data_IF_542005778397
#
_entry.id   IF_542005778397
#
_cell.length_a   1.000
_cell.length_b   1.000
_cell.length_c   1.000
_cell.angle_alpha   90.00
_cell.angle_beta   90.00
_cell.angle_gamma   90.00
#
_symmetry.space_group_name_H-M   'P 1'
#
loop_
_entity.id
_entity.type
_entity.pdbx_description
1 polymer ?
#
# COMPACT_ATOMS: atom_id res chain seq x y z
N UNK A 1 13.16 53.76 24.06
CA UNK A 1 12.06 53.19 24.44
C UNK A 1 10.69 53.81 23.51
N UNK A 2 10.33 52.61 24.14
CA UNK A 2 8.91 52.67 23.54
C UNK A 2 8.13 53.47 21.93
N UNK A 3 7.10 52.95 21.32
CA UNK A 3 6.66 52.14 21.06
C UNK A 3 5.48 52.37 19.49
N UNK A 4 5.38 51.53 18.48
CA UNK A 4 4.27 51.43 17.92
C UNK A 4 3.76 52.15 16.61
N UNK A 5 3.95 52.20 15.17
CA UNK A 5 2.64 51.50 14.61
C UNK A 5 2.93 50.71 13.05
N UNK A 6 2.89 49.20 13.10
CA UNK A 6 2.30 48.76 11.85
C UNK A 6 1.11 47.70 12.44
N UNK A 7 0.36 48.55 12.16
CA UNK A 7 -1.16 47.62 11.93
C UNK A 7 -1.23 46.83 10.79
N UNK A 8 -1.76 46.04 10.92
CA UNK A 8 -2.68 45.00 9.66
C UNK A 8 -1.43 44.43 8.64
N UNK A 9 -1.46 43.05 9.40
CA UNK A 9 -1.31 41.47 8.39
C UNK A 9 -2.09 40.48 9.25
N UNK A 10 -2.96 40.70 9.59
CA UNK A 10 -3.89 39.47 10.10
C UNK A 10 -4.78 38.81 9.08
N UNK A 11 -4.16 37.48 8.63
CA UNK A 11 -4.71 36.13 7.75
C UNK A 11 -3.56 35.24 7.92
N UNK A 12 -3.39 34.67 9.01
CA UNK A 12 -2.94 33.57 9.17
C UNK A 12 -3.76 32.74 10.31
N UNK A 13 -4.24 31.49 9.83
CA UNK A 13 -5.08 30.43 10.94
C UNK A 13 -4.08 29.97 11.93
N UNK A 14 -4.70 30.11 13.33
CA UNK A 14 -4.23 29.79 14.63
C UNK A 14 -3.46 28.57 14.40
N UNK A 15 -2.28 28.81 15.42
CA UNK A 15 -1.09 27.90 15.74
C UNK A 15 -2.01 27.52 17.04
N UNK A 16 -2.60 26.02 17.75
CA UNK A 16 -3.22 25.68 18.61
C UNK A 16 -1.92 25.28 19.41
N UNK A 17 -1.19 25.19 20.02
CA UNK A 17 0.08 24.76 21.11
C UNK A 17 -0.86 24.16 21.99
N UNK A 18 -1.69 22.95 21.60
CA UNK A 18 -2.38 22.16 23.41
C UNK A 18 -1.18 22.04 24.03
N UNK A 19 -1.23 23.13 25.49
CA UNK A 19 -0.49 22.14 26.48
C UNK A 19 -0.81 21.24 27.09
N UNK A 20 -0.25 19.69 27.30
CA UNK A 20 -0.80 18.72 27.88
C UNK A 20 0.46 18.85 28.94
N UNK A 21 0.76 19.61 30.29
CA UNK A 21 1.50 19.52 31.47
C UNK A 21 0.52 18.31 32.38
N UNK A 22 1.04 16.74 32.52
CA UNK A 22 0.69 15.79 33.42
C UNK A 22 0.21 14.84 32.94
N UNK A 23 1.52 13.82 32.31
CA UNK A 23 1.91 12.35 32.40
C UNK A 23 2.92 11.76 32.47
N UNK A 24 3.88 11.55 33.05
CA UNK A 24 5.55 11.53 33.09
C UNK A 24 5.79 9.86 32.41
N UNK A 25 5.68 9.78 31.18
CA UNK A 25 5.51 8.74 30.11
C UNK A 25 5.53 9.05 28.82
N UNK A 26 6.11 10.12 28.41
CA UNK A 26 6.03 10.75 26.98
C UNK A 26 7.36 10.90 26.28
N UNK A 27 7.05 9.58 26.05
CA UNK A 27 8.56 9.04 25.26
C UNK A 27 8.05 7.74 25.08
N UNK A 28 8.23 7.78 22.85
CA UNK A 28 7.76 6.27 22.57
C UNK A 28 6.71 5.85 22.04
N UNK A 29 5.66 7.04 21.82
CA UNK A 29 4.71 7.09 20.42
C UNK A 29 5.65 7.47 19.46
N UNK A 30 6.44 6.08 19.08
CA UNK A 30 6.97 6.01 17.70
C UNK A 30 5.57 5.46 17.04
N UNK A 31 4.79 6.23 16.44
CA UNK A 31 3.39 4.96 16.36
C UNK A 31 3.76 5.01 14.64
N UNK A 32 4.18 3.71 13.99
CA UNK A 32 4.19 3.05 12.98
C UNK A 32 2.73 3.76 12.07
N UNK A 33 3.07 4.92 11.54
CA UNK A 33 2.11 5.25 10.29
C UNK A 33 2.94 6.12 9.30
N UNK A 34 2.73 5.51 8.17
CA UNK A 34 2.84 6.36 6.89
C UNK A 34 3.38 7.65 7.11
N UNK A 35 4.86 7.50 6.46
CA UNK A 35 5.20 8.93 5.96
C UNK A 35 4.46 10.32 5.95
N UNK A 36 3.86 11.45 7.09
CA UNK A 36 3.37 12.36 6.97
C UNK A 36 4.41 13.73 7.17
N UNK A 37 4.32 14.75 6.38
CA UNK A 37 4.96 15.89 6.10
C UNK A 37 4.64 16.69 7.78
N UNK A 38 3.65 16.11 8.29
CA UNK A 38 3.88 16.22 10.14
C UNK A 38 4.64 15.64 10.56
N UNK A 39 4.86 14.48 10.60
CA UNK A 39 5.74 13.91 11.91
C UNK A 39 7.39 14.14 11.26
N UNK A 40 7.57 14.02 9.82
CA UNK A 40 8.84 13.75 9.08
C UNK A 40 9.52 14.90 9.70
N UNK A 41 8.72 15.96 10.27
CA UNK A 41 8.89 17.63 10.68
C UNK A 41 9.44 17.45 12.31
N UNK A 42 9.39 16.16 12.92
CA UNK A 42 9.61 15.61 13.78
C UNK A 42 11.22 15.35 14.55
N UNK A 43 11.69 15.52 15.05
CA UNK A 43 13.43 15.78 15.05
C UNK A 43 13.99 17.09 14.85
N UNK A 44 13.26 17.44 13.66
CA UNK A 44 13.90 19.13 13.17
C UNK A 44 13.49 20.25 14.06
N UNK A 45 14.99 21.50 14.08
CA UNK A 45 14.50 22.43 14.47
C UNK A 45 13.97 23.17 13.76
N UNK A 46 13.30 24.60 14.41
CA UNK A 46 12.36 25.39 13.49
C UNK A 46 13.49 26.09 12.29
N UNK A 47 14.24 25.80 12.84
CA UNK A 47 15.52 26.89 11.84
C UNK A 47 15.66 26.21 10.54
N UNK A 48 16.10 24.92 11.21
CA UNK A 48 16.37 23.50 10.01
C UNK A 48 15.04 23.45 8.72
N UNK A 49 14.03 23.90 9.56
CA UNK A 49 12.48 23.21 8.92
C UNK A 49 12.30 24.38 7.84
N UNK A 50 12.36 26.13 8.24
CA UNK A 50 12.72 27.14 7.76
C UNK A 50 13.98 26.81 6.50
N UNK A 51 15.26 26.41 6.67
CA UNK A 51 16.21 26.89 5.66
C UNK A 51 15.65 25.83 4.59
N UNK A 52 15.28 24.28 5.18
CA UNK A 52 14.39 23.20 4.08
C UNK A 52 13.59 24.19 3.09
N UNK A 53 12.23 24.98 3.61
CA UNK A 53 11.41 25.45 2.69
C UNK A 53 12.60 26.45 2.17
N UNK A 54 13.36 27.21 2.88
CA UNK A 54 14.07 28.65 1.80
C UNK A 54 15.06 27.50 0.70
N UNK A 55 15.44 26.68 0.81
CA UNK A 55 16.07 25.49 0.04
C UNK A 55 15.23 24.82 -1.01
N UNK A 56 13.91 24.37 -0.89
CA UNK A 56 13.16 24.67 -2.00
C UNK A 56 12.53 25.31 -2.46
N UNK A 57 12.56 26.44 -2.24
CA UNK A 57 12.09 27.90 -3.26
C UNK A 57 12.99 28.40 -3.48
N UNK A 58 14.57 28.32 -3.43
CA UNK A 58 15.69 28.31 -4.48
C UNK A 58 15.88 27.31 -5.21
N UNK A 59 15.44 26.30 -4.94
CA UNK A 59 15.12 25.39 -6.05
C UNK A 59 14.62 25.76 -7.46
N UNK A 60 13.15 25.97 -6.94
CA UNK A 60 12.47 26.43 -7.98
C UNK A 60 12.75 27.81 -8.68
N UNK A 61 13.03 28.51 -8.10
CA UNK A 61 13.63 30.65 -8.89
C UNK A 61 14.93 29.76 -9.72
N UNK A 62 15.75 28.77 -9.31
CA UNK A 62 16.86 28.19 -10.03
C UNK A 62 16.23 27.56 -11.10
N UNK A 63 15.00 27.23 -11.56
CA UNK A 63 14.01 26.49 -12.34
C UNK A 63 14.35 24.84 -12.28
N UNK A 64 13.83 24.80 -10.96
CA UNK A 64 14.23 23.03 -10.62
C UNK A 64 14.89 22.33 -10.90
N UNK A 65 16.38 22.49 -11.11
CA UNK A 65 17.45 21.83 -11.30
C UNK A 65 17.31 20.55 -10.63
N UNK A 66 17.79 19.31 -10.97
CA UNK A 66 18.28 17.87 -10.01
C UNK A 66 19.09 18.27 -8.66
N UNK A 67 17.97 17.65 -7.91
CA UNK A 67 19.03 17.46 -6.28
C UNK A 67 20.30 17.88 -6.34
N UNK A 68 20.96 16.51 -7.26
CA UNK A 68 22.15 16.47 -7.58
C UNK A 68 23.00 17.45 -7.75
N UNK A 69 22.67 18.52 -9.57
CA UNK A 69 23.11 19.18 -10.16
C UNK A 69 23.17 21.02 -8.56
N UNK A 70 21.66 20.49 -8.08
CA UNK A 70 21.58 22.14 -7.12
C UNK A 70 22.44 21.82 -5.94
N UNK A 71 23.02 20.28 -5.18
CA UNK A 71 24.21 20.45 -4.26
C UNK A 71 25.31 20.74 -4.77
N UNK A 72 25.86 19.98 -6.60
CA UNK A 72 27.25 20.53 -6.96
C UNK A 72 27.13 22.22 -7.09
N UNK A 73 26.43 23.21 -7.63
CA UNK A 73 26.28 24.46 -7.90
C UNK A 73 26.79 25.58 -6.63
N UNK A 74 26.36 24.31 -5.38
CA UNK A 74 26.39 25.04 -3.67
C UNK A 74 27.49 24.78 -3.84
N UNK A 75 28.13 23.29 -3.67
CA UNK A 75 29.82 23.10 -3.38
C UNK A 75 30.45 23.50 -4.32
N UNK A 76 30.43 23.82 -5.06
CA UNK A 76 31.51 24.34 -6.55
C UNK A 76 31.59 26.15 -6.50
N UNK A 77 30.62 26.89 -5.99
CA UNK A 77 30.15 28.14 -5.42
C UNK A 77 30.00 28.62 -6.75
N UNK A 78 28.79 28.06 -7.51
CA UNK A 78 28.64 28.61 -9.10
C UNK A 78 27.68 30.16 -8.62
N UNK A 79 26.75 29.82 -7.42
CA UNK A 79 26.09 30.88 -6.88
C UNK A 79 26.47 31.91 -6.21
N UNK A 80 26.85 32.93 -6.03
CA UNK A 80 27.72 34.32 -5.61
C UNK A 80 26.31 34.37 -4.40
N UNK A 81 26.54 34.28 -3.19
CA UNK A 81 25.37 34.98 -1.84
C UNK A 81 24.62 34.14 -2.13
N UNK A 82 24.63 32.64 -2.07
CA UNK A 82 23.69 32.11 -2.13
C UNK A 82 23.44 31.46 -0.34
N UNK A 83 22.31 31.88 -0.46
CA UNK A 83 21.86 31.92 1.05
C UNK A 83 21.88 30.08 1.74
N UNK A 84 21.51 29.06 0.88
CA UNK A 84 21.20 27.74 1.51
C UNK A 84 22.40 26.59 1.14
N UNK A 85 22.19 26.09 2.19
CA UNK A 85 23.61 24.91 2.06
C UNK A 85 22.68 23.44 1.84
N UNK A 86 23.85 22.84 1.74
CA UNK A 86 23.48 21.50 1.29
C UNK A 86 23.29 20.84 2.22
N UNK A 87 23.02 20.92 3.50
CA UNK A 87 22.22 20.24 4.51
C UNK A 87 20.73 21.04 4.70
N UNK A 88 20.80 21.70 4.50
CA UNK A 88 19.01 22.28 4.04
C UNK A 88 18.46 21.75 2.85
N UNK A 89 19.44 21.18 1.87
CA UNK A 89 18.92 20.60 1.00
C UNK A 89 18.55 18.91 1.22
N UNK A 90 19.10 18.40 1.85
CA UNK A 90 19.02 17.37 2.59
C UNK A 90 17.88 17.19 3.56
N UNK A 91 17.71 18.21 4.25
CA UNK A 91 16.81 18.48 5.26
C UNK A 91 15.06 18.34 4.71
N UNK A 92 15.15 19.36 3.56
CA UNK A 92 13.91 19.50 2.39
C UNK A 92 13.90 17.95 2.05
N UNK A 93 14.31 17.08 1.49
CA UNK A 93 14.63 16.33 0.76
C UNK A 93 13.81 14.57 1.87
N UNK A 94 14.54 15.22 3.27
CA UNK A 94 13.82 14.32 4.65
C UNK A 94 12.44 14.62 4.75
N UNK A 95 12.20 15.76 4.69
CA UNK A 95 10.97 16.16 5.37
C UNK A 95 10.08 16.04 4.14
N UNK A 96 9.98 16.36 3.07
CA UNK A 96 8.83 16.96 2.19
C UNK A 96 9.05 16.09 0.74
N UNK A 97 9.88 14.76 0.79
CA UNK A 97 10.36 14.11 0.34
C UNK A 97 10.81 14.79 -1.99
N UNK A 98 10.18 13.93 -2.90
CA UNK A 98 10.52 14.29 -4.20
C UNK A 98 9.57 15.62 -3.66
N UNK A 99 9.82 16.49 -5.27
CA UNK A 99 9.16 17.43 -5.37
C UNK A 99 7.98 17.54 -6.66
N UNK A 100 6.86 18.08 -6.03
CA UNK A 100 5.60 17.94 -6.60
C UNK A 100 5.45 18.27 -8.33
N UNK A 101 5.76 19.54 -8.40
CA UNK A 101 5.94 20.17 -9.55
C UNK A 101 7.10 19.67 -10.38
N UNK A 102 8.25 19.35 -10.20
CA UNK A 102 9.53 18.82 -11.11
C UNK A 102 8.84 17.15 -11.19
N UNK A 103 7.69 16.38 -10.51
CA UNK A 103 7.18 15.55 -10.54
C UNK A 103 6.25 15.66 -11.76
N UNK A 104 5.87 16.93 -12.06
CA UNK A 104 4.66 17.12 -13.23
C UNK A 104 5.01 17.71 -14.05
N UNK A 105 6.28 18.54 -14.25
CA UNK A 105 6.75 19.04 -15.35
C UNK A 105 8.06 18.04 -16.15
N UNK A 106 8.51 17.09 -15.27
CA UNK A 106 10.15 16.70 -16.24
C UNK A 106 9.49 14.77 -16.06
N UNK A 107 8.43 14.35 -15.68
CA UNK A 107 8.12 13.43 -15.28
C UNK A 107 7.55 12.27 -16.57
N UNK A 108 8.21 11.75 -17.56
CA UNK A 108 8.25 11.36 -18.77
C UNK A 108 7.34 9.96 -18.79
N UNK A 109 6.64 9.23 -19.71
CA UNK A 109 5.53 8.54 -19.46
C UNK A 109 6.64 6.87 -19.67
N UNK A 110 6.85 6.18 -18.64
CA UNK A 110 8.08 5.33 -18.79
C UNK A 110 7.80 4.41 -20.34
N UNK A 111 8.64 3.70 -20.81
CA UNK A 111 8.36 2.99 -22.21
C UNK A 111 7.87 1.74 -21.43
N UNK A 112 7.01 1.11 -22.25
CA UNK A 112 5.89 -0.38 -22.06
C UNK A 112 7.42 -1.59 -21.82
N UNK A 113 7.42 -1.44 -20.53
CA UNK A 113 8.45 -3.17 -20.39
C UNK A 113 7.64 -4.35 -20.98
N UNK A 114 8.54 -4.81 -21.87
CA UNK A 114 8.00 -6.10 -22.52
C UNK A 114 7.11 -7.09 -21.33
N UNK A 115 6.04 -7.28 -21.66
CA UNK A 115 5.68 -8.50 -20.98
C UNK A 115 6.44 -9.85 -21.04
N UNK A 116 6.66 -9.96 -19.68
CA UNK A 116 7.06 -11.68 -19.47
C UNK A 116 6.03 -12.40 -18.83
N UNK A 117 5.77 -13.47 -19.40
CA UNK A 117 4.80 -14.51 -19.25
C UNK A 117 5.25 -15.55 -17.95
N UNK A 118 5.20 -14.60 -16.85
CA UNK A 118 6.06 -15.60 -15.78
C UNK A 118 4.92 -16.22 -15.28
N UNK A 119 4.35 -17.36 -15.76
CA UNK A 119 3.58 -18.85 -15.33
C UNK A 119 3.95 -19.05 -14.63
N UNK A 120 3.71 -19.47 -13.50
CA UNK A 120 3.39 -20.93 -12.56
C UNK A 120 2.77 -21.74 -13.16
N UNK A 121 2.65 -23.30 -13.02
CA UNK A 121 2.18 -24.33 -13.53
C UNK A 121 2.64 -25.24 -11.89
N UNK A 122 1.18 -24.90 -11.25
CA UNK A 122 1.57 -25.88 -9.67
C UNK A 122 1.81 -27.79 -10.57
N UNK A 123 2.34 -28.80 -9.27
CA UNK A 123 2.47 -29.65 -10.04
C UNK A 123 1.24 -30.67 -9.62
N UNK A 124 1.01 -31.42 -10.99
CA UNK A 124 -0.32 -32.43 -11.59
C UNK A 124 -0.94 -33.09 -9.91
N UNK A 125 -0.02 -33.71 -9.22
CA UNK A 125 0.25 -34.57 -7.89
C UNK A 125 -0.70 -33.69 -7.20
N UNK A 126 -0.08 -32.41 -7.05
CA UNK A 126 -1.39 -31.60 -6.03
C UNK A 126 -3.02 -31.80 -6.49
N UNK A 127 -2.94 -32.24 -7.59
CA UNK A 127 -4.39 -32.22 -8.14
C UNK A 127 -5.11 -33.32 -7.89
N UNK A 128 -4.65 -34.58 -7.85
CA UNK A 128 -4.99 -35.65 -8.27
C UNK A 128 -6.04 -36.08 -7.37
N UNK A 129 -5.82 -35.57 -5.74
CA UNK A 129 -6.82 -36.17 -4.73
C UNK A 129 -7.49 -35.22 -4.15
N UNK A 130 -7.06 -33.93 -4.66
CA UNK A 130 -7.26 -32.80 -3.73
C UNK A 130 -8.58 -31.47 -5.21
N UNK A 131 -8.65 -32.57 -6.27
CA UNK A 131 -9.16 -31.55 -7.45
C UNK A 131 -10.87 -31.06 -6.82
N UNK A 132 -11.69 -31.83 -5.59
CA UNK A 132 -13.13 -31.55 -5.17
C UNK A 132 -12.55 -30.69 -4.13
N UNK A 133 -13.00 -29.60 -4.10
CA UNK A 133 -13.08 -28.78 -2.49
C UNK A 133 -14.45 -28.32 -1.84
N UNK A 134 -14.27 -28.08 -0.74
CA UNK A 134 -15.29 -27.57 0.07
C UNK A 134 -14.84 -26.28 0.32
N UNK A 135 -15.79 -25.25 0.52
CA UNK A 135 -15.89 -24.02 0.58
C UNK A 135 -16.50 -23.33 2.12
N UNK A 136 -16.15 -22.74 2.64
CA UNK A 136 -16.62 -21.79 3.78
C UNK A 136 -17.28 -21.07 3.52
N UNK A 137 -18.26 -20.51 3.32
CA UNK A 137 -18.81 -18.84 3.13
C UNK A 137 -19.25 -17.96 4.39
N UNK A 138 -19.10 -16.89 4.42
CA UNK A 138 -19.86 -16.03 5.66
C UNK A 138 -19.71 -14.44 5.03
N UNK A 139 -20.12 -13.71 5.91
CA UNK A 139 -20.27 -12.16 5.98
C UNK A 139 -19.50 -11.80 6.64
N UNK A 140 -18.88 -10.30 6.20
CA UNK A 140 -18.21 -9.23 7.24
C UNK A 140 -18.35 -8.25 6.77
N UNK A 141 -18.88 -7.27 8.09
CA UNK A 141 -18.73 -5.89 7.48
C UNK A 141 -17.81 -5.11 8.35
N UNK A 142 -17.26 -4.13 7.99
CA UNK A 142 -16.53 -3.04 8.27
C UNK A 142 -16.65 -1.59 7.99
N UNK A 143 -17.37 -0.69 9.41
CA UNK A 143 -17.91 0.23 8.83
C UNK A 143 -18.52 0.86 7.94
N UNK A 144 -18.49 1.27 6.65
CA UNK A 144 -18.96 1.66 5.26
C UNK A 144 -19.35 0.40 4.14
N UNK A 145 -18.30 -0.43 4.69
CA UNK A 145 -18.17 -1.80 3.63
C UNK A 145 -18.69 -2.79 3.94
N UNK A 146 -19.34 -3.80 3.40
CA UNK A 146 -19.82 -5.30 3.37
C UNK A 146 -19.11 -6.08 2.46
N UNK A 147 -19.01 -7.15 3.21
CA UNK A 147 -18.02 -8.31 2.40
C UNK A 147 -18.46 -9.50 2.10
N UNK A 148 -18.60 -10.35 1.23
CA UNK A 148 -18.59 -11.94 1.20
C UNK A 148 -17.20 -12.55 1.25
N UNK A 149 -16.92 -13.07 2.02
CA UNK A 149 -16.23 -13.88 2.84
C UNK A 149 -15.92 -15.51 2.37
N UNK A 150 -14.94 -16.05 1.68
CA UNK A 150 -14.97 -17.48 1.61
C UNK A 150 -13.81 -18.12 1.94
N UNK A 151 -12.86 -19.30 2.60
CA UNK A 151 -12.20 -19.71 2.58
C UNK A 151 -12.45 -21.64 2.35
N UNK A 152 -11.33 -21.83 0.99
CA UNK A 152 -11.12 -22.95 0.94
C UNK A 152 -10.92 -24.01 1.87
N UNK A 153 -11.37 -25.00 2.68
CA UNK A 153 -11.06 -26.18 3.47
C UNK A 153 -9.59 -26.58 3.09
N UNK A 154 -9.33 -26.82 2.05
CA UNK A 154 -8.19 -28.02 1.28
C UNK A 154 -6.96 -27.37 0.67
N UNK A 155 -7.37 -25.99 0.38
CA UNK A 155 -6.13 -25.67 -0.26
C UNK A 155 -6.02 -24.07 0.80
N UNK A 156 -6.62 -24.24 2.03
CA UNK A 156 -6.64 -22.78 2.76
C UNK A 156 -6.86 -21.14 1.90
N UNK A 157 -7.09 -21.13 0.77
CA UNK A 157 -7.38 -19.76 0.04
C UNK A 157 -8.18 -19.29 0.38
N UNK A 158 -7.65 -17.80 0.51
CA UNK A 158 -9.14 -16.74 1.48
C UNK A 158 -8.97 -16.03 0.33
N UNK A 159 -10.38 -16.14 0.08
CA UNK A 159 -11.65 -15.07 -0.86
C UNK A 159 -11.88 -14.00 0.05
N UNK A 160 -11.73 -12.61 -0.13
CA UNK A 160 -12.89 -11.52 0.29
C UNK A 160 -12.94 -10.52 -1.00
N UNK A 161 -14.61 -10.37 -1.12
CA UNK A 161 -15.35 -9.54 -2.14
C UNK A 161 -16.11 -8.78 -1.63
N UNK A 162 -15.64 -7.24 -2.00
CA UNK A 162 -16.98 -6.62 -1.38
C UNK A 162 -18.33 -6.24 -2.31
N UNK A 163 -19.22 -6.37 -1.38
CA UNK A 163 -20.73 -6.61 -2.39
C UNK A 163 -21.34 -5.22 -1.87
N UNK A 164 -22.11 -4.89 -2.67
CA UNK A 164 -23.24 -3.76 -2.41
C UNK A 164 -23.91 -4.16 -1.37
N UNK A 165 -24.36 -4.58 -1.11
CA UNK A 165 -25.52 -5.55 0.37
C UNK A 165 -25.65 -6.90 0.17
N UNK A 166 -26.32 -7.51 1.57
CA UNK A 166 -25.90 -8.89 1.32
C UNK A 166 -27.38 -8.92 1.18
N UNK A 167 -27.87 -8.44 0.45
CA UNK A 167 -29.17 -9.88 -1.02
C UNK A 167 -28.46 -10.32 -1.69
N UNK A 168 -30.10 -11.27 -2.24
CA UNK A 168 -29.14 -12.78 -3.40
C UNK A 168 -28.39 -12.36 -4.46
N UNK A 169 -28.93 -11.44 -5.37
CA UNK A 169 -28.21 -11.24 -6.46
C UNK A 169 -26.67 -10.59 -6.21
N UNK A 170 -26.22 -9.26 -5.37
CA UNK A 170 -24.72 -8.99 -5.51
C UNK A 170 -24.16 -9.82 -4.24
N UNK A 171 -24.62 -10.91 -3.67
CA UNK A 171 -24.12 -12.14 -2.84
C UNK A 171 -23.96 -13.14 -4.13
N UNK A 172 -24.67 -13.91 -4.71
CA UNK A 172 -24.47 -14.45 -6.26
C UNK A 172 -23.44 -14.04 -7.18
N UNK A 173 -23.43 -12.72 -7.33
CA UNK A 173 -22.41 -12.67 -8.48
C UNK A 173 -20.91 -12.60 -7.66
N UNK A 174 -20.55 -12.06 -6.28
CA UNK A 174 -19.20 -12.41 -5.69
C UNK A 174 -19.05 -13.64 -6.04
N UNK A 175 -20.33 -15.22 -5.59
CA UNK A 175 -19.68 -16.42 -5.34
C UNK A 175 -18.98 -16.92 -6.74
N UNK A 176 -20.31 -16.21 -7.86
CA UNK A 176 -19.73 -16.96 -9.33
C UNK A 176 -17.89 -16.23 -9.41
N UNK A 177 -17.67 -15.62 -9.02
CA UNK A 177 -16.38 -14.85 -9.55
C UNK A 177 -15.21 -15.63 -8.49
N UNK A 178 -15.57 -16.20 -7.15
CA UNK A 178 -14.87 -17.20 -6.51
C UNK A 178 -14.40 -18.53 -6.79
N UNK A 179 -15.82 -18.97 -7.88
CA UNK A 179 -16.15 -19.95 -8.58
C UNK A 179 -15.21 -20.27 -9.62
N UNK A 180 -15.48 -19.01 -10.26
CA UNK A 180 -14.95 -18.97 -11.84
C UNK A 180 -13.36 -18.66 -11.54
N UNK A 181 -12.90 -18.40 -10.22
CA UNK A 181 -11.51 -18.34 -10.00
C UNK A 181 -10.99 -19.93 -9.86
N UNK A 182 -11.64 -20.45 -8.94
CA UNK A 182 -11.50 -22.14 -8.78
C UNK A 182 -11.50 -22.91 -10.21
N UNK A 183 -12.32 -23.13 -10.89
CA UNK A 183 -12.67 -23.32 -12.21
C UNK A 183 -11.27 -23.05 -12.86
N UNK A 184 -10.73 -21.93 -13.02
CA UNK A 184 -9.32 -22.07 -13.76
C UNK A 184 -8.75 -22.17 -13.67
N UNK A 185 -8.50 -22.65 -11.82
CA UNK A 185 -7.12 -22.89 -11.72
C UNK A 185 -6.91 -24.72 -11.60
N UNK A 186 -8.30 -25.41 -12.31
CA UNK A 186 -8.59 -26.51 -12.29
C UNK A 186 -9.23 -27.38 -10.94
N UNK A 187 -9.35 -26.21 -10.01
CA UNK A 187 -10.24 -27.45 -8.93
C UNK A 187 -11.93 -26.58 -8.68
N UNK A 188 -13.13 -27.62 -8.38
CA UNK A 188 -14.18 -27.85 -8.70
C UNK A 188 -14.56 -27.72 -7.29
N UNK A 189 -15.89 -26.73 -7.38
CA UNK A 189 -16.02 -26.74 -5.80
C UNK A 189 -17.25 -27.72 -5.87
N UNK A 190 -17.49 -28.60 -4.77
CA UNK A 190 -18.65 -29.65 -4.34
C UNK A 190 -19.68 -29.63 -3.20
N UNK A 191 -18.91 -28.63 -2.57
CA UNK A 191 -19.77 -28.18 -1.05
C UNK A 191 -20.06 -26.85 -0.88
N UNK A 192 -20.51 -25.70 -0.71
CA UNK A 192 -20.88 -24.94 0.30
C UNK A 192 -21.23 -25.13 1.86
N UNK A 193 -20.31 -24.83 2.70
CA UNK A 193 -20.73 -24.66 3.72
C UNK A 193 -21.26 -23.20 4.15
N UNK A 194 -22.30 -22.83 4.70
CA UNK A 194 -22.56 -21.22 5.12
C UNK A 194 -23.69 -21.47 6.11
N UNK A 195 -24.59 -20.22 6.37
CA UNK A 195 -25.40 -20.01 7.23
C UNK A 195 -25.99 -20.00 6.58
N UNK A 196 -27.18 -20.41 7.86
CA UNK A 196 -28.59 -20.97 7.08
C UNK A 196 -29.56 -19.88 5.90
N UNK A 197 -29.14 -18.54 6.55
CA UNK A 197 -29.53 -17.33 5.68
C UNK A 197 -29.13 -17.27 4.00
N UNK A 198 -27.49 -18.04 3.98
CA UNK A 198 -27.19 -18.08 2.52
C UNK A 198 -28.17 -19.12 1.71
N UNK A 199 -28.54 -20.39 2.39
CA UNK A 199 -29.14 -21.52 1.75
C UNK A 199 -29.98 -21.68 0.70
N UNK A 200 -31.03 -20.42 0.83
CA UNK A 200 -32.17 -20.08 -1.00
C UNK A 200 -30.44 -19.53 -1.83
N UNK A 201 -30.00 -18.81 -1.65
CA UNK A 201 -28.78 -18.16 -2.66
C UNK A 201 -28.32 -19.63 -2.97
N UNK A 202 -28.05 -20.46 -2.46
CA UNK A 202 -27.10 -21.46 -2.81
C UNK A 202 -28.02 -22.43 -4.00
N UNK A 203 -28.98 -22.40 -3.02
CA UNK A 203 -30.15 -23.31 -3.98
C UNK A 203 -30.31 -22.58 -5.32
N UNK A 204 -30.56 -21.90 -5.80
CA UNK A 204 -30.88 -20.66 -7.02
C UNK A 204 -29.64 -21.21 -7.79
N UNK A 205 -28.55 -21.13 -6.74
CA UNK A 205 -27.38 -21.11 -8.24
C UNK A 205 -27.03 -22.61 -8.06
N UNK A 206 -27.57 -24.10 -7.35
CA UNK A 206 -27.24 -25.38 -7.71
C UNK A 206 -28.31 -25.99 -8.88
N UNK A 207 -29.53 -25.39 -8.75
CA UNK A 207 -30.39 -25.30 -10.08
C UNK A 207 -30.32 -24.66 -11.62
N UNK A 208 -28.84 -23.79 -11.44
CA UNK A 208 -28.06 -23.10 -12.82
C UNK A 208 -26.85 -23.80 -12.92
N UNK A 209 -26.17 -24.50 -11.78
CA UNK A 209 -24.84 -25.13 -11.87
C UNK A 209 -24.72 -26.55 -12.10
N UNK A 210 -26.53 -27.34 -12.08
CA UNK A 210 -26.13 -28.72 -11.45
C UNK A 210 -26.35 -29.18 -10.34
N UNK A 211 -26.40 -30.56 -10.47
CA UNK A 211 -26.25 -31.53 -9.63
C UNK A 211 -24.67 -31.70 -8.67
N UNK A 212 -23.97 -30.67 -8.47
CA UNK A 212 -22.66 -30.70 -8.24
C UNK A 212 -22.31 -30.23 -7.18
N UNK A 213 -23.04 -29.08 -6.22
CA UNK A 213 -22.51 -28.34 -5.62
C UNK A 213 -23.90 -28.46 -3.67
N UNK A 214 -23.83 -29.08 -2.70
CA UNK A 214 -24.34 -29.61 -2.10
C UNK A 214 -24.18 -27.94 -1.17
N UNK A 215 -25.42 -27.55 -0.86
CA UNK A 215 -25.40 -26.80 0.05
C UNK A 215 -25.64 -27.30 1.92
N UNK A 216 -25.08 -27.22 2.83
CA UNK A 216 -25.03 -27.99 4.00
C UNK A 216 -24.97 -26.46 5.01
N UNK A 217 -26.18 -26.81 5.74
CA UNK A 217 -25.91 -26.01 7.17
C UNK A 217 -24.97 -26.87 8.34
N UNK A 218 -23.97 -26.65 8.38
CA UNK A 218 -22.69 -27.36 9.37
C UNK A 218 -22.71 -26.72 10.92
N UNK A 219 -23.05 -27.03 11.69
CA UNK A 219 -22.40 -26.35 13.05
C UNK A 219 -21.21 -26.35 13.28
N UNK A 220 -20.12 -27.45 12.38
CA UNK A 220 -18.91 -27.05 12.63
C UNK A 220 -18.43 -27.10 11.63
N UNK A 221 -18.72 -25.82 10.59
CA UNK A 221 -18.33 -24.90 9.80
C UNK A 221 -18.05 -23.40 10.36
N UNK A 222 -18.93 -23.07 11.25
CA UNK A 222 -19.09 -21.70 12.22
C UNK A 222 -17.40 -21.39 12.43
N UNK A 223 -16.93 -22.51 13.03
CA UNK A 223 -15.48 -21.84 13.80
C UNK A 223 -14.43 -21.85 12.67
N UNK A 224 -14.30 -21.45 11.21
CA UNK A 224 -13.44 -22.03 10.34
C UNK A 224 -12.99 -20.81 9.42
N UNK A 225 -14.84 -20.24 9.70
CA UNK A 225 -15.32 -19.19 8.49
C UNK A 225 -15.68 -18.23 9.68
N UNK A 226 -15.35 -17.91 10.76
CA UNK A 226 -15.20 -17.41 11.73
C UNK A 226 -13.66 -16.76 12.36
N UNK A 227 -13.38 -17.91 11.96
CA UNK A 227 -11.64 -17.73 12.05
C UNK A 227 -11.28 -17.03 11.38
N UNK A 228 -10.89 -16.82 9.65
CA UNK A 228 -10.71 -16.77 8.59
C UNK A 228 -11.42 -15.26 8.82
N UNK A 229 -13.05 -14.69 9.07
CA UNK A 229 -13.04 -13.83 9.33
C UNK A 229 -12.08 -12.52 10.35
N UNK A 230 -12.27 -13.25 11.39
CA UNK A 230 -11.22 -12.63 12.65
C UNK A 230 -9.95 -12.37 12.21
N UNK A 231 -8.89 -12.88 11.05
CA UNK A 231 -8.17 -13.00 10.70
C UNK A 231 -8.34 -11.89 9.72
N UNK A 232 -8.93 -11.51 8.69
CA UNK A 232 -9.41 -10.19 8.13
C UNK A 232 -9.09 -9.04 8.54
N UNK A 233 -10.21 -9.05 9.75
CA UNK A 233 -10.70 -8.07 10.18
C UNK A 233 -9.59 -7.83 11.06
N UNK A 234 -8.29 -8.46 11.59
CA UNK A 234 -7.44 -7.92 12.13
C UNK A 234 -6.04 -7.37 11.21
N UNK A 235 -6.03 -8.11 10.04
CA UNK A 235 -5.00 -7.64 9.03
C UNK A 235 -5.30 -6.04 8.19
N UNK A 236 -6.76 -6.22 8.42
CA UNK A 236 -7.18 -4.59 8.21
C UNK A 236 -7.00 -3.65 9.14
N UNK A 237 -7.94 -3.87 10.37
CA UNK A 237 -7.39 -3.22 11.64
C UNK A 237 -5.49 -3.10 11.37
N UNK A 238 -4.94 -3.69 11.58
CA UNK A 238 -3.31 -3.26 11.55
C UNK A 238 -3.13 -1.81 10.45
N UNK A 239 -3.42 -2.78 9.39
CA UNK A 239 -3.27 -1.93 8.07
C UNK A 239 -4.54 -0.32 8.28
N UNK A 240 -5.47 -0.11 8.99
CA UNK A 240 -5.80 1.19 9.35
C UNK A 240 -5.13 1.71 10.26
N UNK A 241 -4.66 1.18 11.20
CA UNK A 241 -3.65 1.73 12.17
C UNK A 241 -2.40 2.13 11.80
N UNK A 242 -1.86 2.22 10.45
CA UNK A 242 -0.56 2.50 9.57
C UNK A 242 -1.19 3.61 8.92
N UNK A 243 -2.32 3.94 8.58
CA UNK A 243 -3.16 4.95 7.80
C UNK A 243 -3.04 6.08 8.47
N UNK A 244 -2.28 7.51 7.80
CA UNK A 244 -2.79 8.40 8.72
C UNK A 244 -3.86 9.46 8.49
N UNK A 245 -5.17 8.87 8.13
CA UNK A 245 -6.33 8.92 7.99
C UNK A 245 -7.06 8.32 9.64
N UNK A 246 -7.72 8.99 10.00
CA UNK A 246 -8.49 8.95 11.06
C UNK A 246 -9.91 7.90 10.49
N UNK A 247 -10.68 8.17 9.14
CA UNK A 247 -11.53 7.93 8.27
C UNK A 247 -11.36 7.76 6.94
N UNK A 248 -11.61 6.76 6.41
CA UNK A 248 -11.33 6.63 5.27
C UNK A 248 -12.88 6.22 4.17
N UNK A 249 -13.06 6.48 3.14
CA UNK A 249 -13.95 6.51 2.27
C UNK A 249 -14.16 4.50 2.32
N UNK A 250 -15.39 4.36 2.01
CA UNK A 250 -15.89 3.15 1.41
C UNK A 250 -14.90 2.32 0.16
N UNK A 251 -14.26 3.13 -0.86
CA UNK A 251 -13.59 2.34 -1.70
C UNK A 251 -12.26 1.85 -1.06
N UNK A 252 -11.39 3.17 -0.04
CA UNK A 252 -10.43 2.19 0.69
C UNK A 252 -10.67 1.34 1.47
N UNK A 253 -11.84 1.20 1.80
CA UNK A 253 -12.23 0.21 2.96
C UNK A 253 -12.24 -0.94 2.05
N UNK A 254 -13.35 -0.89 1.04
CA UNK A 254 -13.34 -2.12 0.42
C UNK A 254 -12.01 -2.99 -0.48
N UNK A 255 -10.90 -1.92 -0.70
CA UNK A 255 -9.67 -2.27 -1.02
C UNK A 255 -8.74 -2.72 0.08
N UNK A 256 -8.72 -2.44 1.04
CA UNK A 256 -8.37 -2.63 2.05
C UNK A 256 -8.51 -4.53 2.64
N UNK A 257 -10.10 -4.87 2.37
CA UNK A 257 -10.23 -5.77 2.92
C UNK A 257 -10.25 -7.07 1.69
N UNK A 258 -10.11 -6.66 0.33
CA UNK A 258 -9.89 -7.78 -1.25
C UNK A 258 -7.67 -7.61 -0.55
N UNK A 259 -7.40 -6.26 -0.32
CA UNK A 259 -6.01 -6.49 -0.40
C UNK A 259 -5.44 -7.50 0.66
N UNK A 260 -6.17 -7.12 1.78
CA UNK A 260 -5.31 -8.30 2.96
C UNK A 260 -5.74 -9.52 2.95
N UNK A 261 -6.92 -9.94 2.17
CA UNK A 261 -7.03 -11.76 1.67
C UNK A 261 -6.09 -12.05 0.86
N UNK A 262 -5.76 -11.05 -0.45
CA UNK A 262 -4.67 -11.30 -1.25
C UNK A 262 -3.66 -11.30 -0.65
N UNK A 263 -2.77 -10.28 0.07
CA UNK A 263 -1.68 -10.34 0.80
C UNK A 263 -1.33 -11.99 1.82
N UNK A 264 -2.59 -12.41 2.28
CA UNK A 264 -2.37 -13.51 3.50
C UNK A 264 -2.27 -15.10 2.47
N UNK A 265 -2.78 -15.07 1.06
CA UNK A 265 -2.60 -16.06 0.13
C UNK A 265 -1.22 -16.21 -0.51
N UNK A 266 -0.19 -15.14 -0.26
CA UNK A 266 1.37 -14.95 -0.51
C UNK A 266 2.11 -15.77 -0.12
N UNK A 267 1.36 -16.44 1.74
CA UNK A 267 2.45 -16.99 2.13
C UNK A 267 1.67 -19.21 2.16
N UNK A 268 2.43 -20.08 2.02
CA UNK A 268 2.02 -21.12 2.08
C UNK A 268 0.92 -21.09 3.77
N UNK A 269 0.00 -21.77 3.30
CA UNK A 269 -0.40 -22.41 4.97
C UNK A 269 -0.24 -23.81 5.62
N UNK A 270 -0.14 -23.72 6.92
CA UNK A 270 0.17 -25.25 7.58
C UNK A 270 -1.11 -26.13 7.22
N UNK A 271 -2.08 -25.95 6.99
CA UNK A 271 -2.80 -27.21 6.80
C UNK A 271 -3.38 -27.26 4.88
N UNK A 272 -2.62 -26.59 3.93
CA UNK A 272 -2.73 -26.29 3.00
C UNK A 272 -2.45 -27.68 2.39
N UNK A 273 -2.77 -28.08 0.96
CA UNK A 273 -1.96 -29.25 0.40
C UNK A 273 -0.81 -29.15 0.31
N UNK A 274 0.19 -27.86 0.24
CA UNK A 274 1.41 -27.79 0.00
C UNK A 274 1.82 -26.73 0.67
N UNK A 275 3.16 -27.18 0.99
CA UNK A 275 4.19 -26.00 2.34
C UNK A 275 4.84 -25.55 1.60
N UNK A 276 4.96 -25.44 0.05
CA UNK A 276 5.91 -24.65 -0.69
C UNK A 276 5.86 -23.54 -1.32
N UNK A 277 4.30 -23.88 -2.07
CA UNK A 277 4.02 -23.40 -2.75
C UNK A 277 2.97 -22.19 -2.25
N UNK A 278 2.83 -20.54 -2.47
CA UNK A 278 1.99 -19.85 -1.91
C UNK A 278 0.56 -20.50 -2.53
N UNK A 279 -0.25 -19.94 -1.64
CA UNK A 279 -1.32 -19.84 -2.41
C UNK A 279 -2.72 -19.25 -3.44
N UNK A 280 -1.82 -18.53 -3.90
CA UNK A 280 -1.59 -17.23 -4.83
C UNK A 280 -1.18 -17.73 -6.11
N UNK A 281 -0.10 -18.76 -5.85
CA UNK A 281 0.09 -19.45 -6.89
C UNK A 281 -0.40 -20.88 -7.14
N UNK A 282 -1.41 -21.46 -6.60
CA UNK A 282 -1.77 -22.72 -6.72
C UNK A 282 -3.18 -22.10 -7.79
N UNK A 283 -3.62 -20.72 -7.04
CA UNK A 283 -4.33 -20.73 -7.62
C UNK A 283 -4.99 -19.74 -8.63
N UNK A 284 -3.97 -18.29 -8.57
CA UNK A 284 -3.84 -17.53 -9.77
C UNK A 284 -2.57 -17.64 -10.44
N UNK A 285 -2.02 -18.95 -10.53
CA UNK A 285 -0.67 -19.26 -11.34
C UNK A 285 -0.06 -17.59 -12.16
N UNK A 286 0.25 -17.46 -10.55
CA UNK A 286 1.04 -16.14 -11.27
C UNK A 286 2.19 -16.12 -9.91
N UNK A 287 3.50 -15.55 -10.05
CA UNK A 287 4.55 -15.73 -9.12
C UNK A 287 4.51 -13.93 -8.68
N UNK A 288 4.60 -13.70 -7.56
CA UNK A 288 4.57 -12.29 -7.17
C UNK A 288 5.90 -12.06 -7.32
N UNK A 289 6.06 -10.42 -7.92
CA UNK A 289 7.45 -9.89 -8.00
C UNK A 289 7.55 -8.69 -7.41
N UNK A 290 8.29 -8.49 -6.35
CA UNK A 290 8.36 -7.43 -5.24
C UNK A 290 8.15 -6.07 -5.74
N UNK A 291 9.51 -6.36 -7.07
CA UNK A 291 10.03 -4.86 -7.35
C UNK A 291 8.55 -4.26 -8.39
N UNK A 292 7.53 -4.79 -8.88
CA UNK A 292 6.55 -4.30 -9.50
C UNK A 292 5.25 -4.15 -8.68
N UNK A 293 4.78 -5.12 -7.60
CA UNK A 293 3.44 -5.41 -6.95
C UNK A 293 3.53 -5.14 -5.37
N UNK A 294 4.75 -4.47 -5.33
CA UNK A 294 5.28 -4.29 -3.71
C UNK A 294 5.72 -2.77 -3.80
N UNK A 295 5.32 -1.78 -4.64
CA UNK A 295 5.82 -0.74 -4.86
C UNK A 295 5.62 0.28 -3.57
N UNK A 296 4.43 0.00 -3.27
CA UNK A 296 3.80 1.15 -2.22
C UNK A 296 2.68 0.57 -1.46
N UNK A 297 2.63 0.62 -0.06
CA UNK A 297 1.52 0.36 0.46
C UNK A 297 -0.03 1.31 0.07
N UNK A 298 -1.10 0.02 0.06
CA UNK A 298 -2.48 0.96 -0.14
C UNK A 298 -2.53 1.86 1.03
N UNK A 299 -2.69 3.05 0.58
CA UNK A 299 -3.58 4.00 0.81
C UNK A 299 -2.54 5.59 1.31
N UNK A 300 -0.85 4.92 0.87
CA UNK A 300 0.17 5.69 0.48
C UNK A 300 -0.39 7.04 -0.43
N UNK A 301 0.01 7.93 -0.06
CA UNK A 301 0.10 9.26 -1.57
C UNK A 301 1.21 9.08 -2.40
N UNK A 302 0.28 9.01 -3.46
CA UNK A 302 0.95 8.94 -4.60
C UNK A 302 1.51 10.15 -5.59
N UNK A 303 2.13 10.87 -6.51
CA UNK A 303 2.02 11.01 -7.99
C UNK A 303 2.15 9.81 -8.85
N UNK A 304 1.13 9.70 -9.58
CA UNK A 304 0.81 8.59 -11.08
C UNK A 304 1.61 9.25 -12.09
N UNK A 305 1.91 8.82 -12.92
CA UNK A 305 2.77 9.29 -13.95
C UNK A 305 2.12 8.20 -15.41
N UNK A 306 1.57 8.86 -16.27
CA UNK A 306 1.61 8.18 -17.44
C UNK A 306 0.43 8.31 -18.29
N UNK A 307 -0.17 10.21 -18.56
CA UNK A 307 -0.96 10.00 -19.46
C UNK A 307 -0.60 9.82 -20.90
N UNK A 308 -1.50 9.80 -21.77
CA UNK A 308 -1.38 9.92 -23.26
C UNK A 308 -1.00 11.11 -23.81
N UNK A 309 0.44 11.03 -23.98
CA UNK A 309 1.32 12.48 -24.73
C UNK A 309 0.68 12.86 -25.49
N UNK A 310 -0.74 13.19 -25.44
CA UNK A 310 -0.85 14.94 -26.47
C UNK A 310 -0.52 16.14 -26.23
N UNK A 311 0.51 16.74 -27.13
CA UNK A 311 1.16 17.96 -26.83
C UNK A 311 0.58 18.96 -26.15
N UNK A 312 -0.39 18.77 -25.06
CA UNK A 312 -0.95 19.77 -24.31
C UNK A 312 -0.59 20.02 -22.80
N UNK A 313 -0.10 21.35 -22.23
CA UNK A 313 0.78 22.03 -20.85
C UNK A 313 -0.01 21.08 -19.97
N UNK A 314 -0.81 19.84 -20.00
CA UNK A 314 -1.00 19.56 -19.06
C UNK A 314 -0.12 18.55 -17.95
N UNK A 315 -0.76 18.77 -16.81
CA UNK A 315 0.32 18.09 -15.69
C UNK A 315 0.78 16.33 -16.12
N UNK A 316 1.97 15.89 -16.81
CA UNK A 316 2.06 14.62 -16.47
C UNK A 316 2.14 13.36 -15.45
N UNK A 317 1.52 14.18 -14.18
CA UNK A 317 1.34 13.25 -13.09
C UNK A 317 0.33 13.97 -12.40
N UNK A 318 -0.71 12.64 -11.83
CA UNK A 318 -2.15 13.19 -10.85
C UNK A 318 -1.62 12.70 -9.31
N UNK A 319 -2.24 13.66 -8.94
CA UNK A 319 -2.50 13.20 -7.31
C UNK A 319 -3.22 12.28 -7.30
N UNK A 320 -3.14 11.18 -6.32
CA UNK A 320 -3.77 10.02 -6.08
C UNK A 320 -3.02 9.08 -4.74
N UNK A 321 -4.13 8.39 -4.59
CA UNK A 321 -3.58 7.86 -3.55
C UNK A 321 -3.76 6.01 -3.80
N UNK A 322 -2.50 5.41 -3.66
CA UNK A 322 -2.09 4.18 -3.97
C UNK A 322 -3.12 2.90 -3.77
N UNK A 323 -3.70 2.19 -4.14
CA UNK A 323 -4.61 0.82 -4.15
C UNK A 323 -3.84 -0.09 -4.42
N UNK A 324 -3.32 -0.72 -5.13
CA UNK A 324 -2.66 -1.94 -5.42
C UNK A 324 -2.03 -1.88 -6.84
N UNK A 325 -1.39 -3.12 -7.62
CA UNK A 325 -0.64 -3.09 -8.49
C UNK A 325 -2.10 -3.70 -9.29
N UNK A 326 -1.44 -3.39 -10.50
CA UNK A 326 -2.60 -4.00 -11.91
C UNK A 326 -2.55 -5.43 -11.88
N UNK A 327 -3.27 -6.13 -12.33
CA UNK A 327 -3.56 -7.44 -12.67
C UNK A 327 -3.14 -7.55 -13.92
N UNK A 328 -2.47 -7.92 -14.80
CA UNK A 328 -2.40 -8.60 -15.82
C UNK A 328 -0.50 -8.08 -16.42
N UNK A 329 -0.62 -8.68 -17.76
CA UNK A 329 0.55 -9.04 -18.21
C UNK A 329 1.15 -7.53 -18.41
N UNK A 330 1.01 -6.65 -18.56
CA UNK A 330 1.62 -5.11 -18.50
C UNK A 330 1.52 -4.66 -16.74
N UNK A 331 2.61 -4.58 -16.18
CA UNK A 331 3.13 -4.12 -14.67
C UNK A 331 2.37 -2.28 -14.77
N UNK A 332 1.46 -2.13 -14.01
CA UNK A 332 0.69 -0.93 -13.86
C UNK A 332 0.45 -0.60 -12.28
N UNK A 333 -0.35 0.40 -11.75
CA UNK A 333 -0.94 0.87 -10.65
C UNK A 333 -2.28 1.27 -10.36
N UNK A 334 -3.16 0.84 -10.24
CA UNK A 334 -4.27 1.48 -9.59
C UNK A 334 -4.11 2.10 -8.71
N UNK A 335 -4.43 3.40 -9.06
CA UNK A 335 -4.73 4.68 -7.41
C UNK A 335 -5.70 5.30 -7.87
N UNK A 336 -5.99 6.24 -7.01
CA UNK A 336 -7.34 6.68 -6.45
C UNK A 336 -7.28 8.10 -6.86
N UNK A 337 -7.53 8.80 -7.73
CA UNK A 337 -7.47 10.35 -7.77
C UNK A 337 -7.98 11.05 -7.24
N UNK A 338 -7.04 11.71 -6.29
CA UNK A 338 -7.44 12.52 -5.40
C UNK A 338 -8.85 14.04 -6.11
N UNK A 339 -8.54 14.34 -7.32
CA UNK A 339 -9.46 15.22 -7.93
C UNK A 339 -11.27 14.46 -8.06
N UNK A 340 -10.94 14.07 -8.97
CA UNK A 340 -12.44 12.79 -9.70
C UNK A 340 -12.84 11.74 -8.25
N UNK A 341 -12.02 11.50 -7.37
CA UNK A 341 -12.86 10.21 -6.69
C UNK A 341 -12.49 8.90 -7.58
N UNK A 342 -12.15 8.87 -8.42
CA UNK A 342 -12.41 8.19 -9.62
C UNK A 342 -10.79 7.18 -9.66
N UNK A 343 -11.14 5.78 -9.56
CA UNK A 343 -10.12 4.56 -9.72
C UNK A 343 -9.24 4.78 -11.40
N UNK A 344 -7.83 4.75 -11.48
CA UNK A 344 -7.40 4.84 -12.55
C UNK A 344 -6.18 4.05 -12.47
N UNK A 345 -5.61 3.88 -13.54
CA UNK A 345 -4.69 2.85 -13.44
C UNK A 345 -3.13 3.33 -14.34
N UNK A 346 -2.27 3.74 -13.68
CA UNK A 346 -1.00 4.36 -14.17
C UNK A 346 0.21 3.36 -14.32
N UNK A 347 1.15 3.64 -15.49
CA UNK A 347 2.04 2.41 -14.86
C UNK A 347 3.56 2.70 -14.51
N UNK A 348 3.50 3.72 -13.42
CA UNK A 348 4.46 4.54 -12.54
C UNK A 348 3.85 5.19 -11.66
N UNK A 349 3.96 5.27 -10.41
CA UNK A 349 4.01 5.81 -9.65
C UNK A 349 5.31 6.17 -8.59
N UNK A 350 5.09 7.15 -7.63
CA UNK A 350 6.17 7.73 -7.00
C UNK A 350 5.90 8.16 -5.43
N UNK A 351 5.67 8.15 -4.65
CA UNK A 351 5.60 8.22 -3.34
C UNK A 351 5.80 9.38 -2.55
N UNK A 352 5.15 10.12 -1.79
CA UNK A 352 5.27 10.93 -1.27
C UNK A 352 4.91 11.06 0.25
N UNK A 353 5.24 11.74 1.27
CA UNK A 353 4.91 11.91 2.63
C UNK A 353 3.43 12.44 2.56
N UNK A 354 2.90 12.09 3.14
CA UNK A 354 1.22 12.35 2.98
C UNK A 354 1.27 13.80 3.73
N UNK A 355 0.67 14.67 3.08
CA UNK A 355 0.50 16.73 3.31
C UNK A 355 -1.00 16.58 4.42
N UNK A 356 -1.18 17.55 5.04
CA UNK A 356 -2.20 17.50 5.70
C UNK A 356 -3.50 18.18 5.14
N UNK A 357 -3.32 18.43 4.04
CA UNK A 357 -4.33 19.00 2.71
C UNK A 357 -4.80 17.74 1.80
N UNK A 358 -4.32 16.74 1.71
CA UNK A 358 -4.17 15.12 1.56
C UNK A 358 -4.96 14.51 2.37
N UNK A 359 -4.79 14.65 3.61
CA UNK A 359 -5.84 13.72 4.84
C UNK A 359 -6.84 14.42 4.92
N UNK A 360 -6.94 15.97 5.26
CA UNK A 360 -8.20 16.74 5.02
C UNK A 360 -9.20 15.98 4.61
N UNK A 361 -8.22 15.96 2.42
CA UNK A 361 -9.66 15.51 1.56
C UNK A 361 -9.91 13.76 1.88
N UNK A 362 -9.28 13.27 2.02
CA UNK A 362 -9.85 11.66 2.24
C UNK A 362 -10.59 11.57 3.42
N UNK A 363 -10.36 12.16 4.42
CA UNK A 363 -11.26 12.24 5.22
C UNK A 363 -12.44 13.27 5.53
N UNK A 364 -12.67 14.32 4.35
CA UNK A 364 -13.41 15.20 4.03
C UNK A 364 -14.75 13.83 3.07
N UNK A 365 -14.35 13.02 2.01
CA UNK A 365 -14.83 12.21 1.03
C UNK A 365 -15.56 10.86 2.17
N UNK A 366 -15.21 10.79 3.32
CA UNK A 366 -15.60 9.56 4.48
C UNK A 366 -16.86 10.48 4.98
N UNK A 367 -16.42 11.92 5.77
CA UNK A 367 -17.44 12.58 6.20
C UNK A 367 -18.83 13.22 5.15
N UNK A 368 -18.58 12.95 3.61
CA UNK A 368 -19.67 13.27 3.07
C UNK A 368 -20.21 12.33 2.73
N UNK A 369 -20.00 11.10 3.10
CA UNK A 369 -20.76 9.62 3.06
C UNK A 369 -21.72 9.25 4.35
N UNK A 370 -21.15 10.18 5.56
CA UNK A 370 -21.65 9.88 6.92
C UNK A 370 -20.68 8.93 7.48
N UNK A 371 -19.05 9.19 7.54
CA UNK A 371 -18.47 7.90 8.21
C UNK A 371 -17.94 8.92 9.21
N UNK A 372 -17.73 9.02 10.39
CA UNK A 372 -17.74 9.74 11.52
C UNK A 372 -15.99 8.77 12.45
N UNK A 373 -16.11 7.42 12.20
CA UNK A 373 -14.88 6.43 13.08
C UNK A 373 -14.98 5.40 12.01
N UNK A 374 -14.04 4.94 12.23
CA UNK A 374 -13.70 3.07 11.40
C UNK A 374 -14.20 2.12 12.19
N UNK A 375 -15.53 1.27 12.45
CA UNK A 375 -15.66 0.36 13.83
C UNK A 375 -15.60 -1.17 12.51
N UNK A 376 -15.82 -1.87 13.61
CA UNK A 376 -16.14 -3.38 13.31
C UNK A 376 -17.61 -3.86 13.67
N UNK A 377 -18.11 -4.36 13.05
CA UNK A 377 -19.31 -4.60 13.45
C UNK A 377 -19.26 -6.89 13.54
N UNK A 378 -20.17 -6.92 14.38
CA UNK A 378 -20.58 -8.63 14.05
C UNK A 378 -21.85 -8.60 13.57
N UNK A 379 -22.23 -9.91 13.46
CA UNK A 379 -23.04 -10.52 12.59
C UNK A 379 -24.88 -9.93 12.93
N UNK A 380 -24.86 -9.57 14.24
CA UNK A 380 -26.16 -8.65 14.57
C UNK A 380 -26.41 -6.66 14.54
N UNK A 381 -24.88 -6.62 14.13
CA UNK A 381 -24.74 -4.93 13.91
C UNK A 381 -24.47 -4.44 15.16
N UNK A 382 -24.04 -5.15 15.91
CA UNK A 382 -23.40 -4.56 17.31
C UNK A 382 -21.72 -4.36 17.34
N UNK A 383 -21.09 -3.30 17.33
CA UNK A 383 -20.10 -3.38 17.68
C UNK A 383 -18.90 -4.30 18.56
N UNK A 384 -18.13 -4.72 17.93
CA UNK A 384 -17.72 -6.01 17.85
C UNK A 384 -16.13 -5.55 19.07
N UNK A 385 -16.01 -5.65 20.46
CA UNK A 385 -15.65 -5.61 21.10
C UNK A 385 -14.72 -6.84 21.22
N UNK A 386 -13.23 -6.71 20.71
CA UNK A 386 -12.20 -7.62 20.57
C UNK A 386 -11.97 -8.20 21.91
N UNK A 387 -11.49 -9.35 22.75
CA UNK A 387 -10.98 -9.39 24.25
C UNK A 387 -9.32 -9.30 23.73
N UNK A 388 -8.80 -9.03 24.63
CA UNK A 388 -7.16 -9.10 24.76
C UNK A 388 -6.29 -10.64 24.50
N UNK A 389 -5.97 -10.75 23.55
CA UNK A 389 -4.87 -12.23 23.90
C UNK A 389 -5.70 -13.94 24.01
N UNK A 390 -6.11 -14.09 23.11
CA UNK A 390 -6.97 -15.03 22.49
C UNK A 390 -5.81 -15.68 21.36
N UNK A 391 -4.92 -16.38 21.69
CA UNK A 391 -3.91 -17.04 20.87
C UNK A 391 -4.90 -17.83 19.78
N UNK A 392 -3.81 -17.61 18.50
CA UNK A 392 -4.19 -18.25 17.41
C UNK A 392 -3.53 -19.22 16.62
N UNK A 393 -4.37 -20.40 16.79
CA UNK A 393 -3.91 -21.62 16.33
C UNK A 393 -3.63 -21.57 14.77
N UNK A 394 -2.42 -22.06 13.93
CA UNK A 394 -2.60 -22.48 12.36
C UNK A 394 -1.79 -21.06 11.84
N UNK A 395 -1.90 -19.30 12.64
CA UNK A 395 -1.02 -18.78 12.21
C UNK A 395 0.56 -18.78 13.03
N UNK A 396 1.48 -19.34 12.46
CA UNK A 396 2.54 -18.93 13.19
C UNK A 396 3.67 -17.47 12.73
N UNK A 397 2.39 -16.78 13.32
CA UNK A 397 3.20 -15.46 13.70
C UNK A 397 3.28 -14.95 15.19
N UNK A 398 3.58 -16.50 15.88
CA UNK A 398 3.12 -16.78 17.07
C UNK A 398 3.91 -17.71 18.25
N UNK A 399 5.41 -18.13 17.18
CA UNK A 399 6.35 -18.64 18.37
C UNK A 399 7.63 -17.47 18.53
N UNK A 400 6.66 -16.36 18.29
CA UNK A 400 8.09 -15.01 19.07
C UNK A 400 6.44 -14.17 19.47
N UNK A 401 6.22 -14.20 21.06
CA UNK A 401 5.70 -13.55 21.71
C UNK A 401 6.15 -11.92 21.21
N UNK A 402 5.25 -11.29 21.15
CA UNK A 402 5.44 -9.40 20.82
C UNK A 402 5.80 -8.50 22.11
N UNK A 403 6.01 -9.53 22.70
CA UNK A 403 6.56 -9.00 23.85
C UNK A 403 7.99 -9.23 24.45
N UNK A 404 8.57 -10.48 24.01
CA UNK A 404 9.86 -10.98 23.82
C UNK A 404 11.14 -10.52 23.55
N UNK A 405 10.70 -10.37 21.70
CA UNK A 405 11.61 -9.55 20.64
C UNK A 405 11.66 -8.34 21.11
N UNK A 406 11.13 -8.03 21.87
CA UNK A 406 11.13 -6.24 22.41
C UNK A 406 12.25 -5.57 23.08
N UNK A 407 12.78 -6.76 23.47
CA UNK A 407 13.76 -6.79 25.12
C UNK A 407 14.91 -7.82 24.47
N UNK A 408 15.65 -7.74 23.48
CA UNK A 408 16.92 -8.24 23.71
C UNK A 408 17.90 -7.64 24.86
N UNK A 409 17.99 -8.41 25.76
CA UNK A 409 18.94 -7.86 27.46
C UNK A 409 20.34 -7.87 27.01
N UNK A 410 20.89 -8.21 25.87
CA UNK A 410 22.21 -9.01 25.25
C UNK A 410 22.68 -8.58 24.48
N UNK A 411 21.54 -6.97 23.55
CA UNK A 411 21.90 -6.04 22.65
C UNK A 411 23.14 -5.32 22.97
N UNK A 412 24.52 -5.88 22.78
CA UNK A 412 25.26 -4.94 22.90
C UNK A 412 25.82 -4.21 21.58
N UNK A 413 25.81 -2.84 21.40
CA UNK A 413 25.64 -2.47 19.78
C UNK A 413 27.36 -2.95 19.31
N UNK A 414 27.91 -3.25 18.61
CA UNK A 414 28.97 -2.86 18.20
C UNK A 414 28.94 -2.29 17.76
N UNK A 415 30.24 -1.45 18.17
CA UNK A 415 30.88 -0.09 17.75
C UNK A 415 32.02 -0.45 16.47
N UNK A 416 31.00 -0.10 15.08
CA UNK A 416 31.72 -0.20 13.65
C UNK A 416 32.38 1.16 13.90
N UNK A 417 34.24 0.63 14.31
CA UNK A 417 35.20 1.30 13.96
C UNK A 417 35.14 1.51 12.30
N UNK A 418 35.32 3.05 12.35
CA UNK A 418 35.39 3.50 11.14
C UNK A 418 36.52 3.00 9.70
N UNK A 419 36.31 2.08 9.29
CA UNK A 419 36.59 1.39 8.02
C UNK A 419 36.81 1.80 6.05
N UNK A 420 37.18 2.97 6.60
CA UNK A 420 37.66 4.09 5.09
C UNK A 420 37.77 2.92 3.93
N UNK A 421 36.49 2.59 3.23
CA UNK A 421 36.57 1.64 1.64
C UNK A 421 37.16 2.34 0.74
N UNK A 422 38.22 2.99 0.40
CA UNK A 422 39.10 3.37 -0.37
C UNK A 422 38.77 2.74 -2.23
N UNK A 423 37.84 2.93 -2.68
CA UNK A 423 37.13 2.16 -3.91
C UNK A 423 38.38 3.31 -5.12
N UNK A 424 39.55 2.68 -4.84
CA UNK A 424 39.63 3.43 -6.10
C UNK A 424 40.11 2.07 -7.16
N UNK A 425 39.80 1.97 -8.40
CA UNK A 425 39.99 0.99 -9.27
C UNK A 425 39.15 -0.36 -9.60
N UNK A 426 38.60 0.58 -10.83
CA UNK A 426 38.46 -0.22 -12.30
C UNK A 426 37.52 0.64 -12.94
N UNK A 427 37.94 0.96 -13.91
CA UNK A 427 37.54 1.30 -15.00
C UNK A 427 37.01 0.02 -15.78
N UNK A 428 36.44 -0.69 -16.62
CA UNK A 428 36.40 -0.85 -17.35
C UNK A 428 36.52 -0.79 -18.87
N UNK A 429 37.42 -1.28 -19.84
CA UNK A 429 37.75 -0.80 -21.02
C UNK A 429 36.67 -0.50 -22.21
N UNK A 430 37.14 1.03 -22.67
CA UNK A 430 36.66 0.91 -23.47
C UNK A 430 37.29 0.62 -25.16
N UNK A 431 36.98 -0.25 -25.58
CA UNK A 431 37.52 -1.30 -26.91
C UNK A 431 37.77 0.15 -27.97
N UNK A 432 39.21 0.20 -27.91
CA UNK A 432 39.95 1.09 -28.97
C UNK A 432 40.38 0.92 -30.07
N UNK A 433 39.33 0.38 -31.06
CA UNK A 433 39.43 0.13 -32.68
C UNK A 433 38.57 1.17 -33.33
N UNK A 434 38.57 2.12 -33.24
CA UNK A 434 38.02 3.13 -34.44
C UNK A 434 38.86 4.65 -34.63
N UNK A 435 39.88 5.02 -33.82
CA UNK A 435 40.40 6.48 -33.65
C UNK A 435 41.86 6.89 -34.30
N UNK A 436 42.10 6.32 -35.67
CA UNK A 436 43.10 6.78 -36.28
C UNK A 436 42.00 7.37 -37.44
N UNK A 437 41.56 8.26 -37.86
CA UNK A 437 41.62 9.70 -38.26
C UNK A 437 40.69 10.57 -38.19
N UNK A 438 41.52 11.59 -38.45
CA UNK A 438 41.09 12.98 -37.88
C UNK A 438 41.92 14.02 -37.45
N UNK A 439 43.15 13.87 -37.15
CA UNK A 439 44.51 14.76 -36.59
C UNK A 439 45.52 14.91 -37.58
N UNK A 440 44.91 15.43 -38.83
CA UNK A 440 46.12 15.80 -39.81
C UNK A 440 45.82 16.97 -40.72
N UNK A 441 45.87 17.96 -40.66
CA UNK A 441 45.72 18.94 -41.21
C UNK A 441 44.91 20.55 -40.97
N UNK A 442 45.42 21.14 -39.72
CA UNK A 442 46.07 22.65 -39.96
C UNK A 442 46.87 23.37 -39.60
N UNK A 443 47.40 23.32 -40.96
CA UNK A 443 48.96 24.08 -41.25
C UNK A 443 49.29 24.28 -42.09
N UNK A 444 48.88 25.61 -42.94
CA UNK A 444 48.63 26.75 -44.21
C UNK A 444 47.75 27.74 -44.11
#
# INVERSE_FOLDING_TARGET
MYRRQLSNLNNQPHFELSSNKQNGYAGLEMTSKMATVRKNKEGFTPRQVKAGMEARSAMHILNAPSTKSLKYAIRSGLIKNCPITKEAINHAGAIFGPDASTLKGKSTRPTPKKAYDDFFSPPEELYQHNRSITVCIDHMEIENAKFLTCINTTVQYCSCIPVQNLKTDPVFEALDKIFCRYNKAGFQVKIIKCDPAFIPLTDDMLDDMGDTIDATAAEDHKPTAEQNNRTLKERVRVALARLPYKVVPKVITECLGRRAAELLNVFPQKDSITSHFSLQQLIDNVNINYKSDMVAELGQYVHAIGTDSKNLMEPQSIKAIYIEPTKGQRTGHRVLNLNTKKMISRPKVVVLPVTNQVIQRVEAWAAAKGVTSMKFFDKKRDLETFQDGNQIAGVDDTEQGYLEEAFDQDYEPEDEDERDFNLHGQFDDIDDSKREELQGGFGR
#
